data_IF_370069363815
#
_entry.id   IF_370069363815
#
_cell.length_a   1.000
_cell.length_b   1.000
_cell.length_c   1.000
_cell.angle_alpha   90.00
_cell.angle_beta   90.00
_cell.angle_gamma   90.00
#
_symmetry.space_group_name_H-M   'P 1'
#
loop_
_entity.id
_entity.type
_entity.pdbx_description
1 polymer ?
#
# COMPACT_ATOMS: atom_id res chain seq x y z
N UNK A 1 26.78 -17.78 16.89
CA UNK A 1 25.85 -18.33 15.23
C UNK A 1 24.93 -17.64 14.67
N UNK A 2 25.23 -16.62 13.84
CA UNK A 2 24.71 -15.29 13.63
C UNK A 2 23.53 -15.69 12.43
N UNK A 3 22.22 -15.46 12.92
CA UNK A 3 20.65 -15.64 11.97
C UNK A 3 20.55 -14.86 10.87
N UNK A 4 21.13 -14.99 9.56
CA UNK A 4 21.08 -14.35 8.23
C UNK A 4 19.47 -14.14 8.45
N UNK A 5 18.72 -12.65 8.76
CA UNK A 5 17.44 -12.27 8.05
C UNK A 5 17.63 -11.98 6.83
N UNK A 6 16.76 -13.02 5.91
CA UNK A 6 16.60 -12.05 4.26
C UNK A 6 16.00 -11.34 4.48
N UNK A 7 16.44 -9.56 4.28
CA UNK A 7 14.98 -8.57 3.76
C UNK A 7 14.88 -8.89 2.35
N UNK A 8 13.64 -9.20 2.26
CA UNK A 8 12.92 -8.98 0.74
C UNK A 8 13.49 -7.73 -0.02
N UNK A 9 13.30 -7.53 -1.26
CA UNK A 9 14.00 -6.39 -1.96
C UNK A 9 12.60 -5.28 -1.57
N UNK A 10 13.63 -4.37 -0.96
CA UNK A 10 12.80 -2.99 -0.60
C UNK A 10 12.55 -2.54 -2.12
N UNK A 11 11.04 -1.62 -2.21
CA UNK A 11 11.13 -0.44 -3.04
C UNK A 11 11.96 0.14 -3.23
N UNK A 12 13.13 -0.11 -4.32
CA UNK A 12 14.36 0.91 -4.54
C UNK A 12 13.57 2.69 -4.95
N UNK A 13 14.10 3.51 -4.30
CA UNK A 13 13.54 4.66 -4.36
C UNK A 13 14.39 5.24 -5.36
N UNK A 14 13.84 5.15 -6.76
CA UNK A 14 14.61 6.07 -7.45
C UNK A 14 15.22 7.49 -7.41
N UNK A 15 16.26 8.23 -7.50
CA UNK A 15 17.20 9.50 -6.90
C UNK A 15 15.75 10.67 -6.81
N UNK A 16 15.87 11.45 -5.66
CA UNK A 16 15.45 13.04 -5.54
C UNK A 16 15.78 13.66 -6.33
N UNK A 17 14.80 14.27 -6.57
CA UNK A 17 14.85 15.67 -7.25
C UNK A 17 13.57 17.09 -7.32
N UNK A 18 13.33 17.40 -6.01
CA UNK A 18 12.12 18.53 -5.81
C UNK A 18 11.22 17.93 -4.66
N UNK A 19 11.31 18.93 -4.00
CA UNK A 19 10.71 19.03 -2.15
C UNK A 19 9.11 18.00 -2.07
N UNK A 20 9.77 16.72 -2.10
CA UNK A 20 8.03 15.89 -1.98
C UNK A 20 7.43 16.70 -0.74
N UNK A 21 6.16 17.55 -0.31
CA UNK A 21 6.20 17.36 0.46
C UNK A 21 5.05 16.26 1.06
N UNK A 22 4.85 15.99 2.39
CA UNK A 22 4.26 14.92 2.80
C UNK A 22 2.95 15.61 3.12
N UNK A 23 1.95 14.18 3.30
CA UNK A 23 0.79 14.28 3.39
C UNK A 23 0.55 14.04 5.02
N UNK A 24 0.38 14.51 5.66
CA UNK A 24 0.51 14.39 7.05
C UNK A 24 -1.21 13.41 7.09
N UNK A 25 -1.30 12.56 7.91
CA UNK A 25 -2.67 11.71 8.13
C UNK A 25 -3.03 11.89 9.49
N UNK A 26 -4.04 12.34 9.92
CA UNK A 26 -4.32 12.48 11.22
C UNK A 26 -5.89 12.02 11.67
N UNK A 27 -5.97 11.24 13.07
CA UNK A 27 -6.74 10.73 13.98
C UNK A 27 -7.73 11.49 13.93
N UNK A 28 -8.77 11.44 13.56
CA UNK A 28 -9.78 12.77 13.32
C UNK A 28 -10.76 12.83 15.26
N UNK A 29 -10.55 11.53 15.55
CA UNK A 29 -10.86 11.14 17.01
C UNK A 29 -10.14 11.93 18.37
N UNK A 30 -8.70 12.35 17.93
CA UNK A 30 -8.17 12.59 18.93
C UNK A 30 -7.14 13.78 18.30
N UNK A 31 -7.14 14.64 16.84
CA UNK A 31 -6.52 15.41 16.18
C UNK A 31 -5.32 15.10 16.23
N UNK A 32 -4.87 13.93 16.25
CA UNK A 32 -3.17 13.36 16.54
C UNK A 32 -2.26 13.00 15.14
N UNK A 33 -1.56 13.25 14.43
CA UNK A 33 -0.81 13.03 13.39
C UNK A 33 -0.41 11.40 13.62
N UNK A 34 -1.25 10.88 12.85
CA UNK A 34 -0.67 9.13 12.93
C UNK A 34 0.52 8.36 12.31
N UNK A 35 0.57 9.20 10.93
CA UNK A 35 1.39 8.63 9.80
C UNK A 35 1.26 10.01 9.21
N UNK A 36 2.75 9.80 8.14
CA UNK A 36 3.11 10.65 6.72
C UNK A 36 3.06 9.89 5.56
N UNK A 37 2.80 10.20 4.76
CA UNK A 37 2.64 9.56 3.38
C UNK A 37 3.58 10.71 2.09
N UNK A 38 4.19 10.61 1.41
CA UNK A 38 4.77 10.99 0.24
C UNK A 38 3.84 11.59 -0.52
N UNK A 39 3.69 13.02 -0.64
CA UNK A 39 3.04 14.30 -2.17
C UNK A 39 3.72 13.80 -3.27
N UNK A 40 3.14 13.11 -4.06
CA UNK A 40 4.00 13.20 -5.47
C UNK A 40 3.65 13.85 -6.04
N UNK A 41 4.31 14.77 -7.16
CA UNK A 41 4.36 15.77 -7.72
C UNK A 41 3.50 15.08 -8.98
N UNK A 42 3.20 16.67 -10.44
CA UNK A 42 3.08 16.09 -11.58
C UNK A 42 4.09 15.77 -12.41
N UNK A 43 5.25 15.67 -12.29
CA UNK A 43 6.23 15.30 -12.47
C UNK A 43 6.56 14.09 -12.35
N UNK A 44 6.84 13.52 -10.97
CA UNK A 44 6.62 12.49 -10.80
C UNK A 44 5.42 11.01 -11.46
N UNK A 45 4.31 11.35 -12.03
CA UNK A 45 3.42 10.30 -12.37
C UNK A 45 4.04 10.03 -13.60
N UNK A 46 4.70 10.93 -14.85
CA UNK A 46 5.65 9.90 -15.61
C UNK A 46 6.29 9.29 -15.07
N UNK A 47 6.93 9.22 -14.62
CA UNK A 47 8.06 7.74 -14.04
C UNK A 47 7.02 6.52 -13.39
N UNK A 48 5.71 7.32 -12.96
CA UNK A 48 5.12 5.97 -12.23
C UNK A 48 4.54 5.22 -13.75
N UNK A 49 3.80 5.75 -14.38
CA UNK A 49 3.05 5.89 -16.08
C UNK A 49 4.35 4.56 -16.41
N UNK A 50 5.06 5.22 -16.72
CA UNK A 50 6.64 4.52 -17.66
C UNK A 50 6.58 3.12 -16.67
N UNK A 51 6.79 2.83 -15.35
CA UNK A 51 7.01 1.60 -14.69
C UNK A 51 6.10 0.76 -14.76
N UNK A 52 4.68 1.12 -14.71
CA UNK A 52 3.62 0.49 -15.29
C UNK A 52 2.98 -0.18 -16.28
N UNK A 53 3.39 0.48 -17.12
CA UNK A 53 3.79 0.20 -19.21
C UNK A 53 5.07 -0.44 -19.18
N UNK A 54 5.87 -0.88 -18.39
CA UNK A 54 7.09 -1.95 -18.50
C UNK A 54 6.40 -3.14 -17.94
N UNK A 55 5.89 -2.72 -16.84
CA UNK A 55 5.36 -4.22 -15.89
C UNK A 55 3.95 -5.23 -16.69
N UNK A 56 3.36 -4.03 -17.54
CA UNK A 56 2.22 -4.05 -18.06
C UNK A 56 1.93 -5.82 -19.10
N UNK A 57 3.23 -5.81 -20.17
CA UNK A 57 3.87 -7.34 -20.60
C UNK A 57 3.33 -8.70 -19.96
N UNK A 58 4.21 -8.44 -18.94
CA UNK A 58 4.49 -9.31 -17.53
C UNK A 58 3.33 -10.38 -17.21
N UNK A 59 2.58 -8.85 -16.54
CA UNK A 59 1.19 -9.12 -16.25
C UNK A 59 0.21 -9.35 -17.32
N UNK A 60 0.48 -9.30 -18.38
CA UNK A 60 -0.67 -10.14 -19.69
C UNK A 60 -0.41 -11.35 -19.77
N UNK A 61 0.42 -11.78 -20.18
CA UNK A 61 1.42 -12.95 -20.05
C UNK A 61 0.88 -14.20 -19.21
N UNK A 62 0.65 -13.34 -17.44
CA UNK A 62 -0.06 -14.20 -16.58
C UNK A 62 -0.94 -15.02 -17.24
N UNK A 63 -1.83 -14.86 -18.26
CA UNK A 63 -3.31 -15.04 -18.33
C UNK A 63 -4.45 -14.80 -17.40
N UNK A 64 -5.57 -15.45 -17.64
CA UNK A 64 -6.51 -15.61 -16.43
C UNK A 64 -6.21 -16.42 -15.18
N UNK A 65 -5.52 -17.54 -15.52
CA UNK A 65 -5.18 -18.11 -14.29
C UNK A 65 -4.12 -17.70 -13.74
N UNK A 66 -2.56 -17.06 -13.97
CA UNK A 66 -1.99 -16.79 -13.23
C UNK A 66 -2.42 -14.96 -12.77
N UNK A 67 -3.22 -14.54 -12.94
CA UNK A 67 -3.85 -13.11 -12.24
C UNK A 67 -4.13 -13.89 -11.18
N UNK A 68 -5.57 -14.97 -11.45
CA UNK A 68 -6.69 -15.20 -10.34
C UNK A 68 -5.38 -16.00 -9.38
N UNK A 69 -4.78 -16.64 -9.34
CA UNK A 69 -3.27 -16.77 -8.73
C UNK A 69 -3.13 -15.59 -7.73
N UNK A 70 -2.61 -14.51 -8.01
CA UNK A 70 -1.77 -13.49 -7.42
C UNK A 70 -2.88 -13.05 -6.55
N UNK A 71 -4.40 -12.40 -7.10
CA UNK A 71 -5.31 -12.37 -6.54
C UNK A 71 -5.88 -12.96 -5.28
N UNK A 72 -6.03 -14.34 -5.57
CA UNK A 72 -6.34 -14.94 -4.16
C UNK A 72 -5.27 -15.04 -3.39
N UNK A 73 -4.24 -14.96 -3.71
CA UNK A 73 -2.92 -14.53 -2.71
C UNK A 73 -3.22 -13.22 -1.82
N UNK A 74 -3.64 -12.43 -2.23
CA UNK A 74 -3.71 -11.05 -1.75
C UNK A 74 -5.08 -11.00 -1.22
N UNK A 75 -6.39 -11.73 -1.66
CA UNK A 75 -7.41 -11.94 -0.64
C UNK A 75 -7.13 -12.51 0.64
N UNK A 76 -6.86 -13.58 0.41
CA UNK A 76 -5.78 -14.70 1.87
C UNK A 76 -5.62 -13.89 2.58
N UNK A 77 -4.06 -12.48 2.18
CA UNK A 77 -3.64 -11.81 3.27
C UNK A 77 -4.45 -10.99 3.43
N UNK A 78 -5.36 -10.40 2.97
CA UNK A 78 -6.49 -9.32 3.22
C UNK A 78 -7.34 -9.99 4.60
N UNK A 79 -7.75 -11.45 4.24
CA UNK A 79 -8.95 -12.23 5.25
C UNK A 79 -7.49 -12.23 6.69
N UNK A 80 -6.19 -12.79 6.48
CA UNK A 80 -5.17 -13.10 7.47
C UNK A 80 -5.09 -11.72 8.06
N UNK A 81 -5.07 -10.71 7.70
CA UNK A 81 -4.76 -9.59 8.24
C UNK A 81 -5.94 -8.28 8.52
N UNK A 82 -6.92 -8.65 8.60
CA UNK A 82 -8.31 -8.50 8.22
C UNK A 82 -8.27 -7.14 9.69
N UNK A 83 -8.04 -7.77 10.96
CA UNK A 83 -8.03 -6.51 12.26
C UNK A 83 -7.06 -5.33 12.46
N UNK A 84 -6.13 -5.95 11.43
CA UNK A 84 -4.71 -4.43 11.27
C UNK A 84 -5.35 -3.62 10.27
N UNK A 85 -5.81 -4.01 9.27
CA UNK A 85 -6.78 -3.32 8.57
C UNK A 85 -8.03 -2.16 8.69
N UNK A 86 -8.97 -2.87 9.97
CA UNK A 86 -9.64 -2.22 10.08
C UNK A 86 -9.45 -1.68 11.10
N UNK A 87 -8.57 -1.72 12.21
CA UNK A 87 -7.52 -1.11 13.13
C UNK A 87 -6.90 0.46 12.19
N UNK A 88 -6.63 0.19 10.86
CA UNK A 88 -5.97 1.54 10.29
C UNK A 88 -6.98 2.17 9.54
N UNK A 89 -7.91 1.69 9.35
CA UNK A 89 -9.14 2.35 8.47
C UNK A 89 -10.19 3.60 9.75
N UNK A 90 -10.26 2.71 11.13
CA UNK A 90 -10.83 3.25 12.52
C UNK A 90 -10.05 4.82 12.67
N UNK A 91 -8.63 4.29 12.63
CA UNK A 91 -7.68 5.41 12.69
C UNK A 91 -7.28 6.71 11.80
N UNK A 92 -7.90 6.11 10.71
CA UNK A 92 -7.28 7.45 9.73
C UNK A 92 -8.95 7.79 9.51
N UNK A 93 -9.98 7.16 9.55
CA UNK A 93 -11.20 7.62 9.14
C UNK A 93 -12.33 7.97 10.52
N UNK A 94 -11.99 7.83 11.80
CA UNK A 94 -12.80 7.61 13.11
C UNK A 94 -14.05 6.69 12.99
N UNK A 95 -14.20 6.11 12.48
CA UNK A 95 -15.39 5.10 12.26
C UNK A 95 -15.71 4.39 13.23
N UNK A 96 -16.64 3.35 13.98
CA UNK A 96 -16.30 2.48 14.34
C UNK A 96 -16.29 1.18 14.12
N UNK A 97 -15.17 0.58 14.72
CA UNK A 97 -14.36 -1.15 14.28
C UNK A 97 -15.40 -1.84 13.76
N UNK A 98 -16.41 -2.32 14.82
CA UNK A 98 -17.43 -3.16 13.88
C UNK A 98 -18.04 -2.79 12.44
N UNK A 99 -18.27 -1.27 12.20
CA UNK A 99 -18.36 -0.86 10.91
C UNK A 99 -17.42 -1.10 9.95
N UNK A 100 -16.30 -0.60 10.19
CA UNK A 100 -15.25 -0.88 9.39
C UNK A 100 -14.54 -2.41 9.26
N UNK A 101 -14.89 -3.61 10.23
CA UNK A 101 -14.60 -4.71 9.53
C UNK A 101 -15.58 -5.41 9.14
N UNK A 102 -17.13 -5.20 9.11
CA UNK A 102 -17.83 -5.55 8.46
C UNK A 102 -17.98 -5.08 7.09
N UNK A 103 -17.77 -3.93 6.72
CA UNK A 103 -18.02 -3.40 5.56
C UNK A 103 -16.59 -3.05 4.21
N UNK A 104 -15.58 -3.32 5.01
CA UNK A 104 -14.22 -2.69 4.25
C UNK A 104 -12.95 -3.57 4.31
N UNK A 105 -13.55 -4.53 4.69
CA UNK A 105 -12.31 -5.98 4.82
C UNK A 105 -13.26 -6.99 4.56
#
# INVERSE_FOLDING_TARGET
MAETTTEGPGLTTAQQNGHSKTIEVTNPATGEVIASVPALDTSDVAGVVARARAAQPGWAALGFDGRARILRRAQKWVVDNADRIARTIVSENGKAYEDAQLAEV
#
